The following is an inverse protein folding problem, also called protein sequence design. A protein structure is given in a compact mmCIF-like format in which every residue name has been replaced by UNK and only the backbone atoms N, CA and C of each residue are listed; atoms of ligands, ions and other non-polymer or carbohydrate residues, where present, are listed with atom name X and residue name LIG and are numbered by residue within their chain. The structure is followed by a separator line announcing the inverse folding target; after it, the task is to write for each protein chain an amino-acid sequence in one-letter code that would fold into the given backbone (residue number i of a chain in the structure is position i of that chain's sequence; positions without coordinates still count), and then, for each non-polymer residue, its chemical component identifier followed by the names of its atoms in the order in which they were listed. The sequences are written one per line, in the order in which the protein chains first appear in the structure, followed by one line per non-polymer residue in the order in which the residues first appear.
data_IF_289988016122
#
_entry.id   IF_289988016122
#
_cell.length_a   1.000
_cell.length_b   1.000
_cell.length_c   1.000
_cell.angle_alpha   90.00
_cell.angle_beta   90.00
_cell.angle_gamma   90.00
#
_symmetry.space_group_name_H-M   'P 1'
#
loop_
_entity.id
_entity.type
_entity.pdbx_description
1 polymer ?
#
# COMPACT_ATOMS: atom_id res chain seq x y z
N UNK A 1 36.03 -30.25 -16.54
CA UNK A 1 34.99 -29.80 -16.23
C UNK A 1 34.43 -28.88 -14.47
N UNK A 2 34.67 -27.59 -14.81
CA UNK A 2 34.22 -26.65 -13.72
C UNK A 2 32.70 -27.43 -13.73
N UNK A 3 32.68 -27.72 -12.64
CA UNK A 3 31.34 -27.19 -11.49
C UNK A 3 31.22 -25.71 -11.10
N UNK A 4 30.05 -24.88 -11.99
CA UNK A 4 29.40 -23.76 -11.42
C UNK A 4 28.35 -23.71 -11.61
N UNK A 5 27.93 -24.27 -10.64
CA UNK A 5 26.49 -23.90 -10.05
C UNK A 5 25.72 -23.20 -9.02
N UNK A 6 26.36 -22.88 -8.25
CA UNK A 6 26.01 -21.71 -6.94
C UNK A 6 24.67 -20.94 -7.38
N UNK A 7 23.78 -21.48 -6.26
CA UNK A 7 22.42 -21.26 -6.69
C UNK A 7 21.83 -19.72 -7.12
N UNK A 8 21.56 -19.76 -8.11
CA UNK A 8 21.06 -17.96 -8.48
C UNK A 8 19.60 -17.81 -7.48
N UNK A 9 20.02 -17.47 -6.49
CA UNK A 9 18.68 -16.58 -5.69
C UNK A 9 17.78 -16.10 -6.87
N UNK A 10 16.68 -16.80 -6.48
CA UNK A 10 15.51 -16.53 -7.41
C UNK A 10 15.14 -14.96 -6.92
N UNK A 11 15.61 -14.13 -7.60
CA UNK A 11 15.15 -12.47 -7.36
C UNK A 11 13.66 -12.21 -7.46
N UNK A 12 13.01 -11.79 -6.08
CA UNK A 12 11.90 -11.59 -6.55
C UNK A 12 11.20 -9.97 -6.79
N UNK A 13 10.30 -9.72 -7.54
CA UNK A 13 10.30 -8.11 -7.81
C UNK A 13 8.85 -8.14 -7.28
N UNK A 14 8.28 -7.33 -7.02
CA UNK A 14 6.94 -6.70 -6.70
C UNK A 14 6.67 -6.04 -7.97
N UNK A 15 5.32 -6.51 -8.17
CA UNK A 15 4.12 -6.39 -9.12
C UNK A 15 3.35 -6.23 -9.20
N UNK A 16 2.93 -5.60 -10.36
CA UNK A 16 1.61 -4.80 -10.31
C UNK A 16 0.74 -5.92 -10.15
N UNK A 17 -0.85 -6.23 -9.24
CA UNK A 17 -1.33 -7.26 -8.97
C UNK A 17 -1.04 -7.64 -7.64
N UNK A 18 0.24 -7.66 -7.25
CA UNK A 18 0.87 -8.38 -5.93
C UNK A 18 -0.22 -7.74 -4.80
N UNK A 19 -0.17 -8.53 -3.67
CA UNK A 19 -0.73 -8.14 -2.85
C UNK A 19 0.14 -8.22 -1.30
N UNK A 20 0.08 -7.11 -1.00
CA UNK A 20 1.14 -6.34 0.20
C UNK A 20 0.43 -6.10 1.39
N UNK A 21 1.05 -5.84 2.50
CA UNK A 21 0.77 -5.16 3.71
C UNK A 21 1.97 -4.29 3.60
N UNK A 22 1.40 -3.32 4.45
CA UNK A 22 2.30 -2.10 4.95
C UNK A 22 2.96 -2.03 6.28
N UNK A 23 4.32 -2.44 6.40
CA UNK A 23 4.55 -2.74 7.57
C UNK A 23 5.82 -1.72 8.21
N UNK A 24 5.75 -1.04 9.71
CA UNK A 24 6.33 -0.57 9.98
C UNK A 24 7.03 -0.80 11.35
N UNK A 25 7.69 -0.11 12.03
CA UNK A 25 8.38 -0.88 13.58
C UNK A 25 8.43 0.13 14.08
N UNK A 26 8.14 0.22 15.17
CA UNK A 26 8.37 1.59 15.89
C UNK A 26 8.84 0.89 17.61
N UNK A 27 9.81 1.46 18.36
CA UNK A 27 10.43 1.78 19.81
C UNK A 27 9.24 1.81 21.00
N UNK A 28 8.99 1.23 21.53
CA UNK A 28 7.70 1.77 22.55
C UNK A 28 8.07 1.86 23.77
N UNK A 29 9.44 0.64 24.49
CA UNK A 29 10.38 0.74 25.47
C UNK A 29 11.40 0.38 25.36
N UNK A 30 12.59 0.71 26.24
CA UNK A 30 14.17 0.08 25.85
C UNK A 30 14.01 -1.25 25.82
N UNK A 31 14.54 -1.60 24.50
CA UNK A 31 14.69 -2.89 23.71
C UNK A 31 13.36 -3.39 23.38
N UNK A 32 12.52 -2.89 23.32
CA UNK A 32 11.19 -3.44 22.58
C UNK A 32 10.10 -2.93 21.41
N UNK A 33 10.74 -3.82 20.48
CA UNK A 33 10.61 -3.22 19.35
C UNK A 33 8.78 -3.68 18.88
N UNK A 34 8.16 -2.83 18.32
CA UNK A 34 6.72 -3.43 17.80
C UNK A 34 6.51 -2.89 16.54
N UNK A 35 6.25 -4.38 15.53
CA UNK A 35 5.86 -4.50 14.23
C UNK A 35 4.32 -4.21 14.16
N UNK A 36 3.75 -3.55 13.42
CA UNK A 36 2.70 -2.37 13.30
C UNK A 36 2.09 -2.91 11.62
N UNK A 37 1.21 -3.53 11.35
CA UNK A 37 1.03 -3.16 10.17
C UNK A 37 -0.43 -2.38 9.95
N UNK A 38 -0.21 -1.32 8.88
CA UNK A 38 -1.30 -0.41 8.77
C UNK A 38 -2.81 -1.58 8.36
N UNK A 39 -3.95 -1.14 8.82
CA UNK A 39 -5.23 -1.44 9.04
C UNK A 39 -6.08 -1.01 8.42
N UNK A 40 -7.34 -0.95 7.88
CA UNK A 40 -8.69 -0.31 7.81
C UNK A 40 -10.01 -1.45 7.27
N UNK A 41 -10.78 -0.89 7.68
CA UNK A 41 -12.07 -1.51 8.02
C UNK A 41 -13.01 -1.51 6.33
N UNK A 42 -12.72 -0.24 5.83
CA UNK A 42 -13.33 0.27 4.75
C UNK A 42 -15.02 0.71 5.73
N UNK A 43 -15.99 -0.32 5.14
CA UNK A 43 -17.32 -0.27 5.36
C UNK A 43 -17.77 0.66 6.81
N UNK A 44 -18.36 1.17 7.06
CA UNK A 44 -18.41 2.05 8.32
C UNK A 44 -17.41 2.61 8.85
N UNK A 45 -15.88 2.64 8.70
CA UNK A 45 -14.76 3.40 8.95
C UNK A 45 -13.70 3.17 8.40
N UNK A 46 -13.48 4.48 6.88
CA UNK A 46 -12.43 5.17 6.32
C UNK A 46 -11.13 5.36 7.20
N UNK A 47 -11.13 5.55 8.14
CA UNK A 47 -10.05 5.92 8.51
C UNK A 47 -8.84 4.64 8.89
N UNK A 48 -7.09 5.01 8.46
CA UNK A 48 -6.51 4.03 8.98
C UNK A 48 -6.42 4.02 9.77
N UNK A 49 -5.55 2.65 10.66
CA UNK A 49 -5.24 2.28 12.26
C UNK A 49 -3.69 1.27 12.07
N UNK A 50 -3.83 1.23 12.91
CA UNK A 50 -2.53 0.12 13.34
C UNK A 50 -2.52 -1.06 13.70
N UNK A 51 -2.43 -1.94 13.34
CA UNK A 51 -2.65 -3.21 13.51
C UNK A 51 -1.45 -3.98 14.15
N UNK A 52 -1.31 -4.79 15.66
CA UNK A 52 -0.13 -5.29 16.13
C UNK A 52 0.15 -6.31 15.73
N UNK A 53 1.42 -6.63 15.19
CA UNK A 53 1.60 -8.01 14.34
C UNK A 53 3.00 -8.45 15.36
N UNK A 54 3.43 -8.02 16.45
CA UNK A 54 4.52 -8.25 17.01
C UNK A 54 4.30 -9.78 17.87
N UNK A 55 2.91 -9.89 18.35
CA UNK A 55 2.25 -10.71 19.63
C UNK A 55 1.66 -11.87 18.59
N UNK A 56 2.07 -12.41 17.53
CA UNK A 56 1.26 -13.23 16.64
C UNK A 56 0.94 -14.65 17.21
N UNK A 57 2.32 -15.06 18.08
CA UNK A 57 2.05 -16.46 18.54
C UNK A 57 0.77 -16.74 20.05
N UNK A 58 0.32 -15.67 20.72
CA UNK A 58 -0.66 -15.56 21.27
C UNK A 58 -1.74 -14.95 21.07
N UNK A 59 -1.95 -13.90 20.05
CA UNK A 59 -3.15 -13.44 19.37
C UNK A 59 -2.88 -13.08 17.65
N UNK A 60 -3.12 -14.04 17.00
CA UNK A 60 -3.05 -13.79 15.55
C UNK A 60 -3.69 -12.46 15.09
N UNK A 61 -3.03 -11.64 14.18
CA UNK A 61 -3.79 -10.27 13.77
C UNK A 61 -4.59 -10.61 13.28
N UNK A 62 -5.31 -9.52 12.30
CA UNK A 62 -6.45 -9.67 11.63
C UNK A 62 -5.30 -8.88 9.94
N UNK A 63 -4.84 -9.86 9.21
CA UNK A 63 -4.37 -9.74 8.38
C UNK A 63 -5.55 -9.34 7.10
N UNK A 64 -6.66 -9.60 7.02
CA UNK A 64 -7.47 -9.47 6.21
C UNK A 64 -7.40 -7.91 5.99
N UNK A 65 -7.91 -7.10 6.98
CA UNK A 65 -8.02 -5.79 7.04
C UNK A 65 -6.74 -4.99 6.57
N UNK A 66 -5.70 -5.57 6.78
CA UNK A 66 -4.10 -5.16 6.36
C UNK A 66 -3.73 -5.33 5.25
N UNK A 67 -4.39 -6.03 3.71
CA UNK A 67 -4.30 -6.35 2.87
C UNK A 67 -4.32 -5.19 2.05
N UNK A 68 -3.43 -5.02 1.40
CA UNK A 68 -3.42 -4.35 -0.25
C UNK A 68 -3.28 -4.61 -1.70
N UNK A 69 -3.58 -4.29 -2.39
CA UNK A 69 -3.44 -4.84 -3.71
C UNK A 69 -2.57 -3.52 -4.39
N UNK A 70 -1.04 -3.92 -5.14
CA UNK A 70 -0.90 -3.07 -6.24
C UNK A 70 -1.56 -2.77 -7.43
N UNK A 71 -2.25 -1.54 -7.99
CA UNK A 71 -3.15 -2.11 -8.76
C UNK A 71 -2.56 -1.34 -9.52
N UNK A 72 -1.74 -0.10 -9.82
CA UNK A 72 -0.76 0.82 -10.52
C UNK A 72 0.67 0.77 -10.17
N UNK A 73 1.44 1.04 -10.79
CA UNK A 73 2.78 1.94 -11.07
C UNK A 73 3.46 2.33 -12.22
N UNK A 74 3.36 4.10 -12.26
CA UNK A 74 3.61 4.94 -13.17
C UNK A 74 4.65 5.45 -12.96
N UNK A 75 5.53 6.37 -13.68
CA UNK A 75 6.17 6.91 -13.73
C UNK A 75 5.65 8.63 -13.34
N UNK A 76 6.17 9.53 -12.67
CA UNK A 76 5.78 10.87 -12.84
C UNK A 76 4.89 11.45 -13.95
N UNK A 77 5.75 11.48 -15.20
CA UNK A 77 5.36 11.82 -16.51
C UNK A 77 3.82 11.30 -17.01
N UNK A 78 4.03 9.51 -16.71
CA UNK A 78 2.73 9.01 -17.35
C UNK A 78 1.38 9.07 -16.28
N UNK A 79 1.84 9.83 -14.52
CA UNK A 79 1.06 9.54 -14.10
C UNK A 79 0.24 11.44 -14.45
N UNK A 80 1.18 12.15 -14.55
CA UNK A 80 0.95 13.27 -15.09
C UNK A 80 -0.31 13.69 -16.41
N UNK A 81 0.40 12.63 -17.44
CA UNK A 81 -0.24 12.41 -18.39
C UNK A 81 -1.52 12.06 -18.44
N UNK A 82 -1.67 10.86 -17.56
CA UNK A 82 -2.75 10.22 -17.36
C UNK A 82 -4.11 11.30 -16.30
N UNK A 83 -3.56 11.96 -15.42
CA UNK A 83 -4.74 13.04 -14.62
C UNK A 83 -4.86 14.12 -15.55
N UNK A 84 -4.40 14.59 -16.60
CA UNK A 84 -4.40 15.41 -17.57
C UNK A 84 -5.43 15.02 -18.66
N UNK A 85 -5.43 13.56 -18.94
CA UNK A 85 -6.64 13.18 -20.11
C UNK A 85 -7.68 12.92 -19.74
N UNK A 86 -7.74 12.87 -18.09
CA UNK A 86 -9.47 11.68 -17.52
C UNK A 86 -10.53 12.85 -18.04
N UNK A 87 -10.34 13.75 -18.84
CA UNK A 87 -11.38 14.85 -19.09
C UNK A 87 -12.16 14.18 -20.70
N UNK A 88 -11.43 13.72 -21.16
CA UNK A 88 -11.42 13.10 -22.60
C UNK A 88 -11.50 11.28 -22.65
N UNK A 89 -11.00 10.95 -21.45
CA UNK A 89 -10.85 9.47 -22.01
C UNK A 89 -11.97 8.53 -20.61
N UNK A 90 -12.85 8.16 -21.00
CA UNK A 90 -13.63 7.34 -20.14
C UNK A 90 -13.57 5.88 -20.31
N UNK A 91 -12.26 5.44 -21.11
CA UNK A 91 -12.08 3.97 -21.16
C UNK A 91 -10.82 3.66 -21.76
N UNK A 92 -9.77 4.41 -20.68
CA UNK A 92 -7.87 3.81 -21.19
C UNK A 92 -7.57 3.63 -20.30
N UNK A 93 -8.44 1.90 -20.22
CA UNK A 93 -7.77 0.92 -19.47
C UNK A 93 -6.36 0.43 -19.83
N UNK A 94 -4.96 1.53 -19.87
CA UNK A 94 -3.79 1.03 -20.73
C UNK A 94 -2.54 0.66 -19.43
N UNK A 95 -3.25 -0.47 -19.08
CA UNK A 95 -2.67 -0.72 -18.07
C UNK A 95 -2.16 -2.49 -18.42
N UNK A 96 -2.73 -3.45 -18.87
CA UNK A 96 -2.30 -5.05 -18.86
C UNK A 96 -1.09 -4.95 -18.93
N UNK A 97 -0.73 -5.20 -17.82
CA UNK A 97 0.35 -6.31 -17.49
C UNK A 97 0.79 -6.08 -15.84
N UNK A 98 1.74 -7.40 -15.71
CA UNK A 98 2.15 -7.50 -14.47
C UNK A 98 3.69 -6.56 -14.64
N UNK A 99 3.60 -5.00 -14.16
CA UNK A 99 4.64 -4.63 -14.36
C UNK A 99 5.37 -4.18 -12.89
N UNK A 100 6.58 -4.43 -13.62
CA UNK A 100 7.77 -4.63 -11.65
C UNK A 100 7.56 -3.41 -11.04
N UNK A 101 7.70 -2.83 -10.01
CA UNK A 101 7.47 -1.85 -9.35
C UNK A 101 8.84 -1.33 -9.24
N UNK A 102 8.61 0.06 -9.67
CA UNK A 102 10.24 0.44 -9.92
C UNK A 102 10.09 2.08 -8.88
N UNK A 103 11.68 2.19 -8.30
CA UNK A 103 11.37 3.39 -7.06
C UNK A 103 11.46 4.62 -8.14
N UNK A 104 10.80 5.47 -7.29
CA UNK A 104 10.70 7.27 -8.04
C UNK A 104 8.89 7.05 -8.90
N UNK A 105 8.46 5.84 -8.50
CA UNK A 105 6.94 5.43 -9.21
C UNK A 105 6.02 6.08 -7.94
N UNK A 106 4.75 6.46 -8.95
CA UNK A 106 3.54 6.42 -8.00
C UNK A 106 3.01 5.43 -8.55
N UNK A 107 2.19 4.79 -6.69
CA UNK A 107 1.31 3.95 -7.12
C UNK A 107 0.08 4.03 -6.72
N UNK A 108 -0.96 2.97 -6.69
CA UNK A 108 -2.42 3.01 -6.21
C UNK A 108 -2.49 1.42 -5.48
N UNK A 109 -2.59 2.07 -4.59
CA UNK A 109 -2.86 0.88 -3.40
C UNK A 109 -4.37 0.70 -3.31
N UNK A 110 -4.97 -0.25 -3.59
CA UNK A 110 -6.43 -0.66 -3.50
C UNK A 110 -6.71 -1.84 -1.88
N UNK A 111 -7.69 -1.15 -1.70
CA UNK A 111 -7.69 -1.85 0.11
C UNK A 111 -8.73 -3.51 -0.72
N UNK A 112 -8.25 -4.53 -0.11
CA UNK A 112 -8.31 -5.92 -0.61
C UNK A 112 -9.70 -6.26 -0.40
N UNK A 113 -10.28 -5.37 1.09
CA UNK A 113 -11.72 -6.27 1.38
C UNK A 113 -12.40 -5.40 0.99
N UNK A 114 -12.44 -4.31 0.99
CA UNK A 114 -13.61 -3.31 0.61
C UNK A 114 -13.39 -2.38 -0.75
N UNK A 115 -12.22 -3.09 -1.76
CA UNK A 115 -12.42 -2.11 -3.23
C UNK A 115 -12.17 -1.21 -2.72
N UNK A 116 -11.94 -0.25 -2.17
CA UNK A 116 -11.39 1.44 -1.72
C UNK A 116 -9.93 1.58 -1.85
N UNK A 117 -9.70 2.81 -2.26
CA UNK A 117 -8.22 3.27 -2.23
C UNK A 117 -7.80 3.87 -1.43
N UNK A 118 -6.06 3.89 -1.13
CA UNK A 118 -6.18 4.28 0.41
C UNK A 118 -5.43 6.00 -0.35
N UNK A 119 -5.55 6.34 0.07
CA UNK A 119 -5.60 8.03 0.53
C UNK A 119 -5.57 8.64 1.39
N UNK A 120 -5.15 10.17 1.25
CA UNK A 120 -4.71 11.32 2.23
C UNK A 120 -6.28 11.87 2.53
N UNK A 121 -6.93 12.01 3.21
CA UNK A 121 -8.04 12.60 3.28
C UNK A 121 -7.99 14.09 3.90
N UNK A 122 -8.85 15.03 3.57
CA UNK A 122 -8.87 16.66 3.85
C UNK A 122 -9.27 17.15 5.00
N UNK A 123 -9.50 15.78 6.18
CA UNK A 123 -9.44 16.02 7.42
C UNK A 123 -8.57 15.79 8.21
N UNK A 124 -8.40 16.47 9.93
CA UNK A 124 -6.74 16.18 10.55
C UNK A 124 -7.81 15.99 11.95
N UNK A 125 -7.07 14.67 12.47
CA UNK A 125 -7.67 14.40 13.71
C UNK A 125 -6.21 14.47 14.51
N UNK A 126 -5.55 15.23 14.27
CA UNK A 126 -3.96 15.65 15.40
C UNK A 126 -4.44 16.99 15.90
N UNK A 127 -4.33 16.58 17.48
CA UNK A 127 -3.68 17.78 18.32
C UNK A 127 -2.76 18.74 18.28
N UNK A 128 -1.59 18.26 18.19
CA UNK A 128 0.04 18.36 17.95
C UNK A 128 0.41 18.69 16.65
N UNK A 129 0.31 17.90 15.94
CA UNK A 129 0.58 18.60 14.37
C UNK A 129 -0.74 19.23 13.08
N UNK A 130 -0.44 20.70 13.46
CA UNK A 130 -2.01 20.98 12.51
C UNK A 130 -1.67 20.70 10.98
N UNK A 131 -0.31 20.67 10.07
CA UNK A 131 -0.03 20.17 8.78
C UNK A 131 -0.34 18.85 8.82
N UNK A 132 -0.69 17.88 9.85
CA UNK A 132 -1.21 16.10 9.66
C UNK A 132 -2.28 16.24 8.58
N UNK A 133 -2.39 15.24 8.09
CA UNK A 133 -3.69 14.82 7.60
C UNK A 133 -4.02 13.56 7.44
N UNK A 134 -5.26 12.88 8.22
CA UNK A 134 -5.74 11.66 8.09
C UNK A 134 -5.25 11.15 6.79
N UNK A 135 -4.95 9.73 7.43
CA UNK A 135 -4.58 8.50 5.94
C UNK A 135 -6.08 7.74 6.30
N UNK A 136 -6.81 7.56 5.27
CA UNK A 136 -7.80 6.38 4.88
C UNK A 136 -7.62 6.09 3.34
N UNK A 137 -9.44 5.56 3.63
CA UNK A 137 -10.13 4.89 2.10
C UNK A 137 -10.80 6.13 1.67
N UNK A 138 -10.99 5.85 0.28
CA UNK A 138 -11.58 6.53 -0.62
C UNK A 138 -12.00 5.45 -2.08
N UNK A 139 -13.40 5.77 -2.01
CA UNK A 139 -14.12 4.96 -3.41
C UNK A 139 -13.59 5.32 -4.89
N UNK A 140 -13.41 6.60 -4.71
CA UNK A 140 -12.89 6.78 -6.11
C UNK A 140 -11.10 6.72 -6.32
N UNK A 141 -10.54 6.51 -7.66
CA UNK A 141 -8.89 6.95 -7.28
C UNK A 141 -8.25 8.28 -7.45
N UNK A 142 -8.87 9.35 -7.83
CA UNK A 142 -8.99 10.77 -7.87
C UNK A 142 -7.79 10.69 -9.43
#
# INVERSE_FOLDING_TARGET
MAEGGEGEEEIQFLRTEDQVVLQCTASVMKDQQVKLCLSCEGFGNRLCFLETTSNAQNVPPDLAICSFVLVQSLSVRALQEMLAKRVEMTESSQGGGHRTLLYGHAILLRHYHSSMYLSCLTTSRSLTDKLAFDVGLQEDST
#
